data_IF_745201824982
#
_entry.id   IF_745201824982
#
_cell.length_a   1.000
_cell.length_b   1.000
_cell.length_c   1.000
_cell.angle_alpha   90.00
_cell.angle_beta   90.00
_cell.angle_gamma   90.00
#
_symmetry.space_group_name_H-M   'P 1'
#
loop_
_entity.id
_entity.type
_entity.pdbx_description
1 polymer ?
#
# COMPACT_ATOMS: atom_id res chain seq x y z
N UNK A 1 -17.72 -68.26 -24.88
CA UNK A 1 -18.92 -69.10 -25.56
C UNK A 1 -20.16 -68.13 -24.38
N UNK A 2 -20.88 -67.56 -24.84
CA UNK A 2 -22.40 -67.19 -24.83
C UNK A 2 -22.46 -67.01 -23.27
N UNK A 3 -23.42 -65.86 -22.66
CA UNK A 3 -24.17 -65.52 -22.83
C UNK A 3 -24.52 -64.04 -22.57
N UNK A 4 -25.13 -63.17 -23.24
CA UNK A 4 -26.49 -61.90 -22.69
C UNK A 4 -27.50 -62.54 -22.74
N UNK A 5 -27.94 -61.70 -22.14
CA UNK A 5 -29.63 -61.01 -22.47
C UNK A 5 -30.49 -59.67 -21.04
N UNK A 6 -30.93 -58.89 -21.73
CA UNK A 6 -31.13 -57.72 -21.35
C UNK A 6 -32.27 -57.60 -20.66
N UNK A 7 -31.84 -56.28 -19.82
CA UNK A 7 -33.86 -55.02 -19.64
C UNK A 7 -33.24 -53.80 -18.94
N UNK A 8 -32.94 -52.26 -19.71
CA UNK A 8 -33.83 -51.49 -20.09
C UNK A 8 -34.74 -50.80 -19.12
N UNK A 9 -33.74 -49.55 -19.39
CA UNK A 9 -34.38 -47.77 -19.37
C UNK A 9 -35.01 -47.09 -18.07
N UNK A 10 -33.88 -46.07 -17.21
CA UNK A 10 -34.86 -44.66 -17.16
C UNK A 10 -33.58 -44.10 -16.83
N UNK A 11 -34.29 -43.09 -17.55
CA UNK A 11 -33.34 -41.72 -17.37
C UNK A 11 -34.21 -41.03 -16.49
N UNK A 12 -33.15 -40.18 -15.47
CA UNK A 12 -33.42 -39.39 -14.34
C UNK A 12 -32.31 -38.23 -14.11
N UNK A 13 -31.90 -37.45 -15.05
CA UNK A 13 -31.02 -36.41 -14.53
C UNK A 13 -31.41 -35.78 -13.31
N UNK A 14 -30.47 -35.88 -12.10
CA UNK A 14 -30.78 -34.97 -11.02
C UNK A 14 -29.85 -34.64 -10.74
N UNK A 15 -29.15 -33.11 -11.30
CA UNK A 15 -28.05 -31.98 -10.74
C UNK A 15 -28.60 -32.46 -9.33
N UNK A 16 -27.44 -32.54 -8.59
CA UNK A 16 -27.19 -31.77 -7.19
C UNK A 16 -26.77 -30.58 -6.76
N UNK A 17 -26.88 -29.38 -6.65
CA UNK A 17 -26.32 -28.19 -6.92
C UNK A 17 -24.84 -28.46 -5.57
N UNK A 18 -23.97 -28.18 -6.33
CA UNK A 18 -22.34 -27.78 -5.39
C UNK A 18 -23.03 -26.96 -4.31
N UNK A 19 -23.20 -27.44 -3.25
CA UNK A 19 -23.13 -27.02 -1.83
C UNK A 19 -22.07 -25.75 -1.84
N UNK A 20 -22.11 -24.43 -1.82
CA UNK A 20 -20.64 -23.96 -1.22
C UNK A 20 -20.21 -24.32 0.41
N UNK A 21 -18.97 -24.89 0.46
CA UNK A 21 -18.44 -24.82 0.97
C UNK A 21 -17.83 -23.66 1.34
N UNK A 22 -18.56 -23.31 2.81
CA UNK A 22 -18.19 -21.75 3.58
C UNK A 22 -17.67 -22.52 4.71
N UNK A 23 -16.35 -22.11 5.47
CA UNK A 23 -15.53 -22.31 5.96
C UNK A 23 -14.17 -23.35 6.15
N UNK A 24 -12.83 -22.26 5.35
CA UNK A 24 -11.92 -22.83 6.09
C UNK A 24 -11.66 -20.93 6.44
N UNK A 25 -11.83 -21.73 8.00
CA UNK A 25 -11.97 -20.50 9.05
C UNK A 25 -10.02 -20.10 8.84
N UNK A 26 -9.57 -19.00 8.33
CA UNK A 26 -7.91 -18.12 8.53
C UNK A 26 -7.92 -18.56 9.48
N UNK A 27 -8.42 -18.87 10.44
CA UNK A 27 -8.08 -18.87 11.56
C UNK A 27 -7.76 -19.95 12.82
N UNK A 28 -7.83 -21.24 11.90
CA UNK A 28 -7.23 -22.43 12.58
C UNK A 28 -5.54 -23.25 12.90
N UNK A 29 -5.55 -21.86 12.83
CA UNK A 29 -3.24 -22.23 12.77
C UNK A 29 -2.62 -20.90 13.78
N UNK A 30 -3.44 -20.24 14.49
CA UNK A 30 -2.85 -19.53 16.15
C UNK A 30 -2.85 -18.23 15.46
N UNK A 31 -4.33 -17.48 14.88
CA UNK A 31 -5.04 -16.47 14.39
C UNK A 31 -4.06 -15.31 15.06
N UNK A 32 -3.28 -14.38 14.52
CA UNK A 32 -3.32 -13.12 15.78
C UNK A 32 -4.76 -12.40 15.59
N UNK A 33 -4.99 -11.44 17.02
CA UNK A 33 -5.59 -10.91 17.48
C UNK A 33 -5.56 -9.85 18.11
N UNK A 34 -6.00 -8.49 18.41
CA UNK A 34 -6.10 -7.67 19.47
C UNK A 34 -5.83 -8.15 21.14
N UNK A 35 -5.11 -7.99 21.48
CA UNK A 35 -5.45 -8.50 23.29
C UNK A 35 -5.99 -7.58 24.08
N UNK A 36 -7.67 -7.25 23.67
CA UNK A 36 -8.21 -5.76 24.00
C UNK A 36 -8.39 -5.22 23.06
N UNK A 37 -8.96 -3.59 23.51
CA UNK A 37 -9.31 -2.47 23.21
C UNK A 37 -8.37 -1.16 23.21
N UNK A 38 -7.36 -1.37 23.99
CA UNK A 38 -6.79 -0.09 24.63
C UNK A 38 -5.58 -0.32 23.58
N UNK A 39 -5.61 1.05 22.75
CA UNK A 39 -3.84 1.27 22.60
C UNK A 39 -3.03 2.05 23.51
N UNK A 40 -2.15 1.92 23.60
CA UNK A 40 -0.95 3.08 23.93
C UNK A 40 -0.60 3.85 23.15
N UNK A 41 0.00 5.62 23.60
CA UNK A 41 0.94 6.22 23.08
C UNK A 41 1.81 5.93 23.18
N UNK A 42 3.00 5.68 22.05
CA UNK A 42 4.06 5.49 22.51
C UNK A 42 5.51 7.09 22.41
N UNK A 43 5.60 7.40 23.46
CA UNK A 43 6.01 8.82 23.96
C UNK A 43 5.61 10.07 22.99
N UNK A 44 5.90 10.92 24.30
CA UNK A 44 5.58 12.59 23.49
C UNK A 44 6.58 12.92 22.63
N UNK A 45 6.56 12.37 21.40
CA UNK A 45 7.77 12.75 20.72
C UNK A 45 7.71 13.40 19.44
N UNK A 46 6.67 14.58 19.27
CA UNK A 46 6.26 15.64 18.48
C UNK A 46 6.05 17.26 19.47
N UNK A 47 7.01 18.31 19.61
CA UNK A 47 6.56 19.24 20.08
C UNK A 47 6.56 20.34 18.83
N UNK A 48 6.87 19.97 17.54
CA UNK A 48 6.96 20.58 16.42
C UNK A 48 5.76 20.46 15.45
N UNK A 49 5.62 21.24 14.53
CA UNK A 49 4.54 21.84 13.12
C UNK A 49 4.65 20.76 11.95
N UNK A 50 5.63 19.78 12.09
CA UNK A 50 5.47 19.19 10.81
C UNK A 50 5.10 17.62 11.42
N UNK A 51 3.87 16.82 10.64
CA UNK A 51 2.74 16.15 10.98
C UNK A 51 4.39 14.98 10.78
N UNK A 52 4.23 14.02 11.82
CA UNK A 52 5.19 12.48 11.48
C UNK A 52 4.53 12.03 10.00
N UNK A 53 4.82 12.59 8.91
CA UNK A 53 4.74 11.67 7.85
C UNK A 53 5.76 10.52 7.82
N UNK A 54 5.44 9.09 8.43
CA UNK A 54 5.43 8.00 8.26
C UNK A 54 5.40 7.12 6.58
N UNK A 55 6.33 7.93 5.99
CA UNK A 55 5.88 7.50 4.55
C UNK A 55 6.41 6.23 4.14
N UNK A 56 6.59 5.02 5.40
CA UNK A 56 6.37 3.98 6.20
C UNK A 56 6.71 4.05 7.06
N UNK A 57 5.57 3.54 8.17
CA UNK A 57 5.94 2.68 9.13
C UNK A 57 6.68 1.60 8.60
N UNK A 58 7.79 0.85 9.34
CA UNK A 58 8.45 0.12 8.21
C UNK A 58 8.79 -1.57 9.67
N UNK A 59 8.49 -2.43 9.27
CA UNK A 59 8.76 -3.46 10.05
C UNK A 59 10.01 -4.33 10.07
N UNK A 60 11.33 -3.85 10.80
CA UNK A 60 12.14 -4.68 10.65
C UNK A 60 11.86 -5.96 11.33
N UNK A 61 12.88 -6.99 11.34
CA UNK A 61 12.17 -8.29 12.24
C UNK A 61 11.54 -7.84 13.24
N UNK A 62 11.83 -7.30 14.26
CA UNK A 62 11.96 -7.25 15.40
C UNK A 62 11.07 -5.33 16.24
N UNK A 63 11.83 -4.85 15.38
CA UNK A 63 10.93 -3.73 15.44
C UNK A 63 10.53 -2.59 14.76
N UNK A 64 9.80 -1.68 15.11
CA UNK A 64 9.42 -0.45 13.95
C UNK A 64 10.42 0.46 13.73
N UNK A 65 10.85 0.52 12.50
CA UNK A 65 11.77 2.10 12.68
C UNK A 65 11.05 3.30 11.97
N UNK A 66 11.19 4.33 12.05
CA UNK A 66 10.75 5.48 11.99
C UNK A 66 10.89 6.84 11.67
N UNK A 67 10.52 8.26 11.84
CA UNK A 67 11.20 9.12 11.59
C UNK A 67 10.48 9.83 12.91
N UNK A 68 11.58 9.95 14.13
CA UNK A 68 10.59 11.33 15.30
C UNK A 68 11.29 12.46 15.64
N UNK A 69 10.89 13.44 15.89
CA UNK A 69 11.68 14.47 17.15
C UNK A 69 11.56 14.68 18.68
N UNK A 70 12.74 14.70 19.49
CA UNK A 70 12.33 14.75 20.74
C UNK A 70 12.49 15.99 21.21
N UNK A 71 12.55 16.89 20.57
CA UNK A 71 13.05 18.45 20.99
C UNK A 71 14.60 18.66 21.15
N UNK A 72 15.42 17.49 21.36
CA UNK A 72 16.44 18.01 21.55
C UNK A 72 17.76 17.25 20.51
N UNK A 73 17.35 16.32 19.20
CA UNK A 73 18.31 15.93 18.01
C UNK A 73 17.95 16.15 17.05
N UNK A 74 16.00 17.49 17.36
CA UNK A 74 15.71 17.20 15.80
C UNK A 74 15.26 15.84 14.98
N UNK A 75 14.79 15.94 14.17
CA UNK A 75 14.12 14.72 13.55
C UNK A 75 14.78 13.38 12.93
N UNK A 76 15.18 12.48 13.58
CA UNK A 76 16.23 11.75 13.67
C UNK A 76 15.63 10.09 13.42
N UNK A 77 16.31 8.79 12.84
CA UNK A 77 15.55 7.41 13.45
C UNK A 77 15.31 6.95 14.78
N UNK A 78 14.13 6.77 14.21
CA UNK A 78 13.76 6.00 15.72
C UNK A 78 13.91 4.60 15.79
N UNK A 79 13.25 3.77 16.63
CA UNK A 79 12.98 2.14 16.46
C UNK A 79 11.92 2.03 17.69
N UNK A 80 10.91 1.37 17.98
CA UNK A 80 9.88 0.93 18.73
C UNK A 80 9.35 -0.81 18.52
N UNK A 81 9.83 -1.36 20.25
CA UNK A 81 9.41 -2.64 20.45
C UNK A 81 7.87 -2.72 20.68
N UNK A 82 7.36 -1.59 21.08
CA UNK A 82 5.77 -1.51 21.25
C UNK A 82 5.92 -1.39 22.63
N UNK A 83 4.13 -2.03 23.61
CA UNK A 83 4.08 -1.79 25.27
C UNK A 83 4.89 -3.14 25.37
N UNK A 84 5.38 -3.74 24.80
CA UNK A 84 5.32 -5.14 25.97
C UNK A 84 7.31 -5.15 25.57
N UNK A 85 7.96 -4.49 24.97
CA UNK A 85 9.52 -4.53 24.19
C UNK A 85 9.91 -3.88 25.19
N UNK A 86 11.16 -3.24 24.76
CA UNK A 86 12.33 -1.67 25.54
C UNK A 86 11.70 -0.45 25.02
N UNK A 87 10.77 -0.49 24.83
CA UNK A 87 10.02 0.94 25.03
C UNK A 87 10.62 1.14 23.19
N UNK A 88 10.21 2.75 23.22
CA UNK A 88 10.59 3.71 21.78
C UNK A 88 12.29 4.36 22.30
N UNK A 89 13.00 4.33 21.81
CA UNK A 89 14.59 5.08 21.49
C UNK A 89 15.05 5.19 20.14
N UNK A 90 15.65 6.36 20.79
CA UNK A 90 16.39 6.89 18.76
C UNK A 90 17.46 5.59 18.42
N UNK A 91 17.54 5.57 17.03
CA UNK A 91 18.51 4.54 16.93
C UNK A 91 19.96 5.11 16.32
N UNK A 92 20.11 6.53 15.90
CA UNK A 92 21.01 7.15 15.67
C UNK A 92 20.86 8.39 16.11
N UNK A 93 21.63 8.95 16.47
CA UNK A 93 21.88 10.98 16.52
C UNK A 93 22.31 10.87 14.93
N UNK A 94 22.00 11.37 13.54
CA UNK A 94 22.40 10.72 12.50
C UNK A 94 23.26 12.23 12.51
N UNK A 95 22.74 13.42 12.19
CA UNK A 95 23.02 14.73 12.32
C UNK A 95 22.58 15.42 13.80
N UNK A 96 23.36 15.36 14.66
CA UNK A 96 24.40 15.92 15.76
C UNK A 96 23.89 17.46 15.58
N UNK A 97 23.14 17.36 16.90
CA UNK A 97 22.59 18.77 17.07
C UNK A 97 21.09 18.87 17.16
N UNK A 98 20.23 20.13 17.28
CA UNK A 98 18.50 19.89 17.14
C UNK A 98 18.18 20.15 15.32
N UNK A 99 19.19 20.24 14.99
CA UNK A 99 19.09 20.22 13.23
C UNK A 99 18.08 19.13 12.60
N UNK A 100 18.35 18.01 13.03
CA UNK A 100 17.91 16.58 12.58
C UNK A 100 18.84 16.29 11.04
N UNK A 101 18.19 14.95 10.74
CA UNK A 101 18.94 14.53 9.49
C UNK A 101 17.68 14.41 8.79
N UNK A 102 16.37 14.80 8.98
CA UNK A 102 15.22 14.29 8.04
C UNK A 102 14.97 12.59 7.51
N UNK A 103 15.17 11.78 8.34
CA UNK A 103 14.77 10.52 8.16
C UNK A 103 13.25 10.07 6.97
N UNK A 104 13.66 9.61 5.79
CA UNK A 104 12.69 9.73 4.81
C UNK A 104 12.79 8.55 4.38
N UNK A 105 11.52 7.96 3.30
CA UNK A 105 12.08 6.82 2.66
C UNK A 105 12.02 5.41 2.98
N UNK A 106 11.46 5.06 4.42
CA UNK A 106 11.97 3.85 4.66
C UNK A 106 11.14 2.75 3.64
N UNK A 107 12.33 1.92 3.32
CA UNK A 107 11.98 0.89 2.98
C UNK A 107 12.52 -0.89 3.53
N UNK A 108 12.00 -1.63 3.40
CA UNK A 108 12.56 -2.92 4.30
C UNK A 108 13.09 -3.82 2.94
N UNK A 109 14.33 -4.42 2.59
CA UNK A 109 14.99 -5.31 2.10
C UNK A 109 15.49 -6.39 3.13
N UNK A 110 15.31 -7.35 3.30
CA UNK A 110 15.47 -8.62 4.18
C UNK A 110 15.07 -8.12 5.54
N UNK A 111 16.11 -7.81 6.07
CA UNK A 111 16.03 -8.03 7.87
C UNK A 111 16.93 -6.64 7.87
N UNK A 112 17.30 -5.97 6.97
CA UNK A 112 17.23 -4.28 6.98
C UNK A 112 16.63 -3.15 6.62
N UNK A 113 16.82 -2.24 6.73
CA UNK A 113 15.32 -0.74 6.69
C UNK A 113 17.09 0.19 5.77
N UNK A 114 16.11 0.18 4.32
CA UNK A 114 16.86 1.19 3.64
C UNK A 114 16.25 2.89 4.11
N UNK A 115 16.83 3.86 4.34
CA UNK A 115 15.92 5.44 4.12
C UNK A 115 17.39 6.08 4.07
N UNK A 116 16.46 7.75 3.74
CA UNK A 116 16.92 8.31 3.20
C UNK A 116 17.16 9.76 4.49
N UNK A 117 18.67 10.03 4.43
CA UNK A 117 18.91 10.98 5.38
C UNK A 117 19.97 12.01 5.37
N UNK A 118 20.25 13.01 5.44
CA UNK A 118 21.43 13.84 5.39
C UNK A 118 22.27 14.11 7.36
N UNK A 119 23.79 13.82 7.49
CA UNK A 119 24.30 14.31 8.42
C UNK A 119 24.52 15.08 8.32
N UNK A 120 24.72 15.93 7.55
CA UNK A 120 25.52 17.39 7.37
C UNK A 120 26.95 17.14 7.03
N UNK A 121 27.31 16.25 6.42
CA UNK A 121 28.29 16.45 5.76
C UNK A 121 28.76 15.91 4.27
N UNK A 122 27.87 14.87 4.03
CA UNK A 122 27.64 14.13 2.79
C UNK A 122 26.28 14.58 2.40
N UNK A 123 25.60 15.65 2.95
CA UNK A 123 24.44 15.83 1.98
C UNK A 123 23.10 14.63 2.48
N UNK A 124 21.98 15.02 1.72
CA UNK A 124 21.05 14.13 1.73
C UNK A 124 21.37 12.42 1.33
N UNK A 125 21.63 11.45 1.37
CA UNK A 125 22.46 10.37 1.20
C UNK A 125 21.42 9.12 1.59
N UNK A 126 21.80 7.81 0.96
CA UNK A 126 20.85 6.62 1.27
C UNK A 126 21.80 5.77 2.47
N UNK A 127 21.19 5.75 3.55
CA UNK A 127 21.67 4.82 5.07
C UNK A 127 20.81 3.47 4.48
N UNK A 128 21.27 2.83 5.92
CA UNK A 128 20.88 1.06 6.20
C UNK A 128 20.72 1.10 7.34
N UNK A 129 19.78 0.50 7.80
CA UNK A 129 19.67 -0.01 9.27
C UNK A 129 19.01 -1.44 9.60
N UNK A 130 19.50 -1.93 10.75
CA UNK A 130 19.40 -3.31 11.33
C UNK A 130 18.68 -3.02 12.52
N UNK A 131 17.81 -1.82 12.87
CA UNK A 131 17.74 -1.37 14.30
C UNK A 131 18.51 -0.69 15.41
N UNK A 132 19.76 -1.10 15.12
CA UNK A 132 20.82 -0.51 15.81
C UNK A 132 21.52 0.42 15.21
N UNK A 133 21.97 1.47 16.91
CA UNK A 133 23.44 2.05 16.61
C UNK A 133 24.51 1.73 15.92
N UNK A 134 24.70 0.77 15.78
CA UNK A 134 26.04 -0.27 15.24
C UNK A 134 25.81 -0.31 14.00
N UNK A 135 24.52 -0.64 13.29
CA UNK A 135 24.29 -1.37 12.51
C UNK A 135 23.61 -0.11 11.25
N UNK A 136 23.67 1.24 11.86
CA UNK A 136 23.52 2.34 10.85
C UNK A 136 24.30 3.01 10.63
N UNK A 137 23.91 3.19 9.38
CA UNK A 137 25.61 3.98 8.60
C UNK A 137 25.34 4.54 7.56
N UNK A 138 25.95 5.32 6.72
CA UNK A 138 26.04 5.74 5.23
C UNK A 138 25.83 4.01 4.44
N UNK A 139 25.47 4.29 3.44
CA UNK A 139 25.61 2.82 2.53
C UNK A 139 26.91 3.70 1.75
N UNK A 140 26.69 4.61 0.75
CA UNK A 140 27.66 5.36 -0.47
C UNK A 140 27.42 6.82 -0.42
N UNK A 141 28.84 7.16 -0.30
CA UNK A 141 28.47 8.64 -0.26
C UNK A 141 28.19 9.07 -2.17
N UNK A 142 26.88 9.34 -2.66
CA UNK A 142 26.83 8.89 -4.08
C UNK A 142 27.63 10.40 -4.71
N UNK A 143 27.15 11.26 -4.45
CA UNK A 143 27.48 12.47 -4.47
C UNK A 143 28.22 13.37 -3.75
N UNK A 144 29.85 13.54 -4.08
CA UNK A 144 30.87 13.91 -3.10
C UNK A 144 30.83 15.26 -2.36
N UNK A 145 30.39 15.41 -0.93
CA UNK A 145 30.34 16.70 -0.44
C UNK A 145 28.93 17.10 0.07
N UNK A 146 28.34 18.28 0.61
CA UNK A 146 27.53 18.51 1.30
C UNK A 146 26.34 18.51 0.60
N UNK A 147 26.36 18.61 -0.91
CA UNK A 147 25.34 18.46 -1.80
C UNK A 147 24.38 17.77 -1.85
N UNK A 148 25.01 16.20 -1.46
CA UNK A 148 23.89 15.02 -1.62
C UNK A 148 22.81 14.48 -2.83
N UNK A 149 23.36 12.93 -3.09
CA UNK A 149 22.27 12.51 -4.50
C UNK A 149 21.30 12.43 -4.25
N UNK A 150 20.41 12.93 -3.02
CA UNK A 150 18.69 12.94 -3.11
C UNK A 150 18.09 12.11 -3.52
N UNK A 151 18.23 10.49 -3.01
CA UNK A 151 17.79 9.43 -3.08
C UNK A 151 15.95 9.11 -3.57
N UNK A 152 15.53 8.82 -3.75
CA UNK A 152 14.08 8.78 -3.78
C UNK A 152 13.49 7.62 -4.87
N UNK A 153 12.03 7.34 -4.56
CA UNK A 153 11.50 6.16 -5.18
C UNK A 153 12.12 4.76 -4.91
N UNK A 154 12.17 4.70 -3.92
CA UNK A 154 12.96 3.68 -3.20
C UNK A 154 12.04 2.20 -3.20
N UNK A 155 12.59 1.28 -3.78
CA UNK A 155 11.60 0.12 -3.92
C UNK A 155 12.42 -1.45 -3.89
N UNK A 156 12.00 -2.53 -2.70
CA UNK A 156 12.68 -3.64 -2.99
C UNK A 156 12.29 -4.47 -4.21
N UNK A 157 13.31 -5.32 -4.97
CA UNK A 157 12.73 -6.32 -5.69
C UNK A 157 14.27 -7.24 -5.89
N UNK A 158 13.49 -8.41 -5.18
CA UNK A 158 14.69 -9.68 -5.23
C UNK A 158 15.45 -9.17 -4.75
N UNK A 159 15.67 -8.73 -2.92
CA UNK A 159 16.11 -9.04 -2.08
C UNK A 159 17.46 -7.73 -1.97
N UNK A 160 17.20 -6.76 -3.25
CA UNK A 160 18.28 -5.67 -3.32
C UNK A 160 16.94 -4.40 -3.26
N UNK A 161 17.67 -3.02 -3.33
CA UNK A 161 16.80 -1.87 -3.52
C UNK A 161 16.94 -1.27 -4.63
N UNK A 162 15.97 -1.10 -5.23
CA UNK A 162 16.20 0.06 -6.25
C UNK A 162 15.85 1.36 -5.88
N UNK A 163 16.19 2.75 -6.69
CA UNK A 163 15.63 4.05 -6.18
C UNK A 163 16.62 4.79 -7.55
N UNK A 164 15.87 6.02 -7.32
CA UNK A 164 16.78 7.17 -8.08
C UNK A 164 17.41 8.02 -7.57
N UNK A 165 18.55 8.45 -7.53
CA UNK A 165 19.40 8.86 -7.46
C UNK A 165 20.64 9.90 -8.23
N UNK A 166 21.05 10.79 -7.90
CA UNK A 166 21.93 11.99 -8.76
C UNK A 166 23.44 11.57 -8.48
N UNK A 167 24.35 11.71 -9.39
CA UNK A 167 25.86 11.86 -9.06
C UNK A 167 26.39 12.71 -9.93
N UNK A 168 27.50 13.74 -10.29
CA UNK A 168 28.15 14.80 -10.82
C UNK A 168 28.27 14.39 -12.35
N UNK A 169 28.56 13.50 -12.99
CA UNK A 169 28.77 12.83 -14.14
C UNK A 169 27.77 12.11 -14.89
N UNK A 170 26.41 11.66 -14.34
CA UNK A 170 25.42 11.35 -15.12
C UNK A 170 23.74 11.44 -14.25
N UNK A 171 23.80 12.59 -13.58
CA UNK A 171 22.58 13.43 -12.94
C UNK A 171 21.80 12.44 -12.66
N UNK A 172 20.25 12.66 -12.42
CA UNK A 172 19.54 11.45 -11.40
C UNK A 172 19.26 10.41 -12.50
N UNK A 173 19.71 9.35 -12.07
CA UNK A 173 19.62 7.93 -13.20
C UNK A 173 19.12 6.48 -11.85
N UNK A 174 18.62 5.58 -12.27
CA UNK A 174 18.51 4.33 -11.65
C UNK A 174 19.79 3.57 -10.86
N UNK A 175 19.63 3.23 -9.72
CA UNK A 175 20.89 2.81 -8.69
C UNK A 175 20.26 1.78 -8.18
N UNK A 176 21.05 0.90 -7.79
CA UNK A 176 20.39 -0.20 -7.11
C UNK A 176 21.66 -0.10 -5.86
N UNK A 177 20.72 -0.99 -5.07
CA UNK A 177 21.88 -1.32 -3.59
C UNK A 177 21.78 -2.54 -2.93
N UNK A 178 22.28 -3.38 -2.41
CA UNK A 178 22.80 -4.41 -1.56
C UNK A 178 22.94 -4.29 -0.28
N UNK A 179 23.11 -2.49 0.16
CA UNK A 179 23.69 -2.34 1.44
C UNK A 179 24.83 -2.07 1.69
N UNK A 180 25.27 -2.46 0.90
CA UNK A 180 27.40 -2.17 0.81
C UNK A 180 27.31 -1.34 -0.31
N UNK A 181 28.75 -0.09 0.06
CA UNK A 181 29.13 0.57 -0.91
C UNK A 181 29.60 0.57 -2.36
N UNK A 182 30.24 -0.98 -2.27
CA UNK A 182 30.74 -1.58 -3.45
C UNK A 182 29.54 -1.87 -4.44
N UNK A 183 28.80 -2.77 -3.58
CA UNK A 183 27.11 -3.25 -3.92
C UNK A 183 26.05 -2.48 -4.66
N UNK A 184 26.77 -0.90 -4.22
CA UNK A 184 25.72 0.10 -4.40
C UNK A 184 26.33 0.95 -5.94
N UNK A 185 25.28 1.00 -6.73
CA UNK A 185 25.88 1.47 -8.36
C UNK A 185 24.83 1.37 -9.42
N UNK A 186 24.95 2.80 -10.30
CA UNK A 186 24.45 3.01 -11.37
C UNK A 186 23.77 2.10 -12.09
N UNK A 187 22.55 1.90 -12.07
CA UNK A 187 22.44 0.50 -12.73
C UNK A 187 22.50 0.47 -15.04
N UNK A 188 22.41 2.13 -14.66
CA UNK A 188 21.86 2.39 -16.28
C UNK A 188 21.92 4.38 -16.27
N UNK A 189 23.26 4.21 -16.83
CA UNK A 189 22.80 5.99 -17.34
C UNK A 189 22.14 5.96 -18.75
N UNK A 190 20.90 6.28 -18.63
CA UNK A 190 19.95 6.06 -19.55
C UNK A 190 19.82 7.25 -20.60
N UNK A 191 20.27 8.67 -20.23
CA UNK A 191 20.76 9.86 -21.03
C UNK A 191 21.99 10.40 -21.00
N UNK A 192 23.10 10.02 -21.89
CA UNK A 192 24.66 10.14 -21.16
C UNK A 192 24.33 11.71 -20.87
N UNK A 193 25.16 12.34 -19.91
CA UNK A 193 25.31 13.78 -19.25
C UNK A 193 24.66 13.74 -18.09
N UNK A 194 25.33 15.19 -17.82
CA UNK A 194 24.53 15.36 -16.43
C UNK A 194 23.09 15.93 -16.34
N UNK A 195 22.21 15.78 -16.94
CA UNK A 195 20.75 15.96 -17.21
C UNK A 195 20.04 14.63 -15.93
N UNK A 196 20.69 13.69 -16.17
CA UNK A 196 19.91 11.89 -16.12
C UNK A 196 18.35 12.15 -16.77
N UNK A 197 17.41 11.33 -15.99
CA UNK A 197 16.47 10.67 -16.80
C UNK A 197 15.41 10.76 -15.45
N UNK A 198 15.67 10.95 -14.11
CA UNK A 198 14.93 11.04 -12.82
C UNK A 198 13.74 10.10 -12.86
N UNK A 199 14.09 8.96 -12.73
CA UNK A 199 13.22 7.33 -12.62
C UNK A 199 12.43 8.12 -11.56
N UNK A 200 11.29 7.47 -11.29
CA UNK A 200 10.07 7.66 -10.65
C UNK A 200 8.82 6.48 -10.71
N UNK A 201 7.90 6.15 -9.51
CA UNK A 201 6.90 5.27 -9.50
C UNK A 201 7.62 3.87 -9.95
N UNK A 202 8.71 3.66 -9.28
CA UNK A 202 9.50 2.51 -9.34
C UNK A 202 8.74 1.23 -8.97
N UNK A 203 8.54 0.25 -9.35
CA UNK A 203 7.70 -0.87 -9.23
C UNK A 203 8.06 -2.45 -9.49
N UNK A 204 7.63 -3.36 -8.99
CA UNK A 204 8.69 -5.07 -9.39
C UNK A 204 7.14 -5.48 -10.38
N UNK A 205 7.49 -5.49 -11.67
CA UNK A 205 6.45 -5.94 -12.46
C UNK A 205 6.42 -7.83 -12.19
N UNK A 206 5.29 -8.59 -12.51
CA UNK A 206 4.51 -9.59 -12.56
C UNK A 206 5.38 -10.79 -13.11
N UNK A 207 6.44 -10.53 -13.97
CA UNK A 207 7.36 -11.26 -14.60
C UNK A 207 8.60 -10.97 -13.67
N UNK A 208 8.75 -10.44 -12.94
CA UNK A 208 10.17 -10.31 -11.58
C UNK A 208 10.95 -9.28 -12.06
N UNK A 209 10.37 -8.58 -13.57
CA UNK A 209 11.57 -7.21 -13.75
C UNK A 209 11.27 -6.20 -13.21
N UNK A 210 12.02 -5.08 -13.52
CA UNK A 210 11.62 -3.94 -12.58
C UNK A 210 10.77 -2.66 -13.78
N UNK A 211 9.71 -2.22 -13.44
CA UNK A 211 9.65 -1.10 -14.06
C UNK A 211 9.78 0.39 -13.90
N UNK A 212 9.79 1.33 -14.87
CA UNK A 212 9.94 2.36 -13.58
C UNK A 212 8.83 3.26 -14.83
N UNK A 213 8.90 4.67 -14.49
CA UNK A 213 8.82 6.12 -15.52
C UNK A 213 10.30 6.81 -15.70
N UNK A 214 10.67 6.84 -16.82
CA UNK A 214 11.53 8.06 -16.19
C UNK A 214 10.69 9.42 -17.02
N UNK A 215 11.80 10.59 -17.19
CA UNK A 215 11.71 12.02 -18.06
C UNK A 215 12.65 11.58 -18.67
N UNK A 216 12.60 12.34 -20.33
CA UNK A 216 14.16 12.43 -20.99
C UNK A 216 13.63 13.73 -22.06
N UNK A 217 14.80 14.49 -21.94
CA UNK A 217 14.60 15.80 -23.01
C UNK A 217 13.51 15.57 -24.39
N UNK A 218 12.63 16.73 -24.06
CA UNK A 218 11.89 16.74 -24.85
C UNK A 218 10.79 15.45 -24.91
N UNK A 219 10.82 14.75 -24.38
CA UNK A 219 9.15 13.96 -23.77
C UNK A 219 9.00 13.94 -22.85
N UNK A 220 8.08 14.03 -22.27
CA UNK A 220 7.31 14.16 -20.88
C UNK A 220 7.34 13.03 -19.70
N UNK A 221 7.48 11.62 -20.97
CA UNK A 221 7.38 10.56 -19.86
C UNK A 221 7.66 8.93 -20.92
N UNK A 222 8.17 7.95 -20.12
CA UNK A 222 8.57 7.08 -20.84
C UNK A 222 8.35 5.26 -19.99
N UNK A 223 7.72 4.81 -20.27
CA UNK A 223 7.23 3.47 -19.61
C UNK A 223 8.92 2.37 -19.52
N UNK A 224 9.98 1.90 -18.74
CA UNK A 224 10.92 1.53 -19.02
C UNK A 224 10.95 0.26 -18.00
N UNK A 225 11.50 -0.50 -18.62
CA UNK A 225 11.63 -2.28 -18.18
C UNK A 225 12.82 -2.72 -18.36
N UNK A 226 13.71 -2.75 -16.87
CA UNK A 226 15.04 -3.49 -16.65
C UNK A 226 14.73 -4.66 -15.62
N UNK A 227 15.95 -5.80 -16.33
CA UNK A 227 16.70 -7.26 -15.24
C UNK A 227 17.22 -6.78 -14.43
N UNK A 228 17.33 -5.77 -14.15
CA UNK A 228 18.74 -4.49 -13.52
C UNK A 228 20.20 -5.43 -13.81
N UNK A 229 20.36 -6.22 -14.76
CA UNK A 229 21.35 -6.25 -15.18
C UNK A 229 21.78 -5.92 -16.26
N UNK A 230 21.11 -5.86 -17.38
CA UNK A 230 21.02 -5.11 -18.70
C UNK A 230 20.32 -4.13 -18.93
N UNK A 231 20.85 -3.15 -19.94
CA UNK A 231 20.17 -1.90 -20.43
C UNK A 231 18.65 -1.87 -20.19
N UNK A 232 17.96 -1.32 -19.69
CA UNK A 232 16.69 -0.88 -19.59
C UNK A 232 16.10 -0.49 -21.01
N UNK A 233 14.65 -1.71 -21.24
CA UNK A 233 13.99 -1.66 -22.59
C UNK A 233 12.85 -0.79 -22.15
N UNK A 234 12.28 0.52 -23.27
CA UNK A 234 11.37 1.05 -23.36
C UNK A 234 10.69 0.39 -24.10
N UNK A 235 9.13 0.88 -23.13
CA UNK A 235 8.60 -0.04 -23.68
C UNK A 235 7.01 0.46 -24.37
N UNK A 236 6.80 1.68 -23.58
CA UNK A 236 5.90 2.99 -23.59
C UNK A 236 6.40 4.03 -24.13
N UNK A 237 5.82 5.38 -24.92
CA UNK A 237 6.40 6.54 -25.17
C UNK A 237 4.96 7.13 -25.78
N UNK A 238 5.29 8.71 -25.01
CA UNK A 238 4.35 9.40 -24.91
C UNK A 238 4.99 10.68 -26.01
N UNK A 239 4.60 11.04 -26.71
CA UNK A 239 4.86 12.33 -27.51
C UNK A 239 4.72 13.71 -26.90
N UNK A 240 5.00 14.99 -27.00
CA UNK A 240 5.16 16.30 -26.12
C UNK A 240 3.74 17.13 -26.18
N UNK A 241 2.01 16.30 -26.89
CA UNK A 241 0.77 16.38 -27.03
C UNK A 241 0.46 16.42 -25.01
N UNK A 242 1.21 16.45 -24.17
CA UNK A 242 0.53 16.38 -22.67
C UNK A 242 -0.58 14.97 -22.37
N UNK A 243 -0.56 14.90 -21.02
CA UNK A 243 -0.96 13.41 -20.86
C UNK A 243 -0.02 12.89 -19.86
N UNK A 244 -0.16 11.55 -18.59
CA UNK A 244 0.67 10.84 -17.80
C UNK A 244 0.63 9.71 -17.72
N UNK A 245 1.45 9.40 -16.96
CA UNK A 245 1.74 7.69 -16.58
C UNK A 245 1.66 7.98 -15.22
N UNK A 246 0.21 7.45 -14.80
CA UNK A 246 -0.52 7.56 -13.45
C UNK A 246 0.13 6.88 -12.25
N UNK A 247 -0.12 5.62 -12.56
CA UNK A 247 -0.44 4.19 -11.73
C UNK A 247 0.20 2.94 -12.72
N UNK A 248 0.79 1.95 -11.41
CA UNK A 248 1.22 1.34 -12.56
C UNK A 248 1.58 -0.12 -11.14
N UNK A 249 0.49 -1.02 -11.46
CA UNK A 249 0.45 -2.20 -10.46
C UNK A 249 0.57 -3.64 -11.00
N UNK A 250 1.12 -4.34 -10.66
CA UNK A 250 1.71 -5.74 -11.19
C UNK A 250 0.28 -7.04 -10.61
N UNK A 251 0.15 -7.78 -11.74
CA UNK A 251 -0.70 -8.87 -11.38
C UNK A 251 -0.41 -10.25 -12.47
N UNK A 252 -0.01 -10.98 -11.38
CA UNK A 252 0.25 -12.26 -12.15
C UNK A 252 1.54 -11.80 -12.54
N UNK A 253 1.39 -12.07 -13.84
CA UNK A 253 2.94 -12.13 -14.76
C UNK A 253 2.55 -10.64 -15.78
N UNK A 254 1.01 -10.14 -15.74
CA UNK A 254 1.17 -8.78 -15.84
C UNK A 254 1.58 -7.17 -15.14
N UNK A 255 2.12 -6.33 -15.91
CA UNK A 255 2.14 -4.93 -15.38
C UNK A 255 0.69 -3.82 -16.21
N UNK A 256 -0.45 -3.83 -15.22
CA UNK A 256 -1.21 -2.85 -15.72
C UNK A 256 -0.83 -1.39 -15.46
N UNK A 257 -1.01 -0.21 -16.16
CA UNK A 257 -0.91 1.37 -15.94
C UNK A 257 -1.89 1.94 -16.34
N UNK A 258 -2.22 3.27 -15.66
CA UNK A 258 -3.00 4.11 -16.61
C UNK A 258 -2.92 5.20 -16.97
N UNK A 259 -2.79 5.75 -18.16
CA UNK A 259 -2.29 6.87 -18.92
C UNK A 259 -3.70 7.69 -19.27
N UNK A 260 -3.36 9.01 -19.30
CA UNK A 260 -4.24 10.36 -19.28
C UNK A 260 -3.79 10.67 -20.55
N UNK A 261 -4.74 11.56 -21.33
CA UNK A 261 -4.98 12.56 -22.86
C UNK A 261 -5.06 13.75 -21.77
N UNK A 262 -4.36 15.12 -22.68
CA UNK A 262 -4.49 16.17 -22.01
C UNK A 262 -5.96 16.92 -23.60
N UNK A 263 -6.13 16.02 -24.44
CA UNK A 263 -7.44 16.72 -25.17
C UNK A 263 -8.90 16.72 -24.61
N UNK A 264 -9.88 17.65 -24.71
CA UNK A 264 -10.88 18.23 -24.61
C UNK A 264 -11.75 16.85 -23.78
N UNK A 265 -11.72 15.29 -24.00
CA UNK A 265 -12.04 14.37 -23.19
C UNK A 265 -10.88 13.25 -22.74
N UNK A 266 -10.86 13.93 -21.71
CA UNK A 266 -9.84 13.32 -20.43
C UNK A 266 -10.50 12.02 -19.52
N UNK A 267 -9.52 11.07 -20.77
CA UNK A 267 -10.19 9.78 -20.37
C UNK A 267 -8.89 8.96 -19.83
N UNK A 268 -8.89 8.41 -18.50
CA UNK A 268 -8.40 7.51 -18.33
C UNK A 268 -8.31 5.96 -19.20
N UNK A 269 -6.72 6.09 -19.53
CA UNK A 269 -6.62 4.49 -20.48
C UNK A 269 -6.03 3.48 -19.86
N UNK A 270 -6.74 2.34 -19.37
CA UNK A 270 -5.97 1.61 -18.42
C UNK A 270 -4.96 0.46 -19.14
N UNK A 271 -4.03 0.50 -19.55
CA UNK A 271 -3.15 -0.20 -20.36
C UNK A 271 -2.44 -1.80 -19.48
N UNK A 272 -2.00 -2.67 -20.22
CA UNK A 272 -1.44 -3.73 -19.74
C UNK A 272 -0.40 -4.11 -20.64
N UNK A 273 1.06 -4.82 -20.39
CA UNK A 273 2.24 -5.32 -20.65
C UNK A 273 2.16 -6.18 -19.74
N UNK A 274 2.82 -7.65 -20.99
CA UNK A 274 3.60 -8.95 -20.05
C UNK A 274 5.26 -8.38 -20.29
N UNK A 275 5.81 -7.40 -20.53
CA UNK A 275 7.26 -7.15 -20.91
C UNK A 275 7.39 -6.66 -22.27
N UNK A 276 6.06 -6.54 -23.21
CA UNK A 276 6.10 -6.26 -24.63
C UNK A 276 5.52 -4.79 -24.41
N UNK A 277 5.35 -4.69 -25.89
CA UNK A 277 4.26 -3.37 -26.12
C UNK A 277 3.21 -3.76 -25.48
N UNK A 278 2.69 -2.55 -24.96
CA UNK A 278 1.42 -2.61 -24.15
C UNK A 278 0.04 -2.20 -24.61
N UNK A 279 -0.57 -2.99 -24.74
CA UNK A 279 -2.20 -2.70 -25.12
C UNK A 279 -3.24 -2.30 -23.93
N UNK A 280 -4.09 -1.56 -25.21
CA UNK A 280 -4.93 -0.65 -24.24
C UNK A 280 -6.42 -1.56 -23.82
N UNK A 281 -6.71 -1.62 -22.55
CA UNK A 281 -8.16 -2.65 -22.34
C UNK A 281 -9.23 -2.07 -21.68
N UNK A 282 -8.75 -0.78 -21.36
CA UNK A 282 -10.04 0.22 -21.39
C UNK A 282 -9.91 1.55 -21.40
N UNK A 283 -11.00 2.33 -21.75
CA UNK A 283 -11.08 3.90 -21.20
C UNK A 283 -12.00 4.35 -20.71
N UNK A 284 -11.72 5.54 -19.52
CA UNK A 284 -12.56 5.51 -18.43
C UNK A 284 -12.92 7.20 -18.54
N UNK A 285 -13.82 7.87 -17.95
CA UNK A 285 -13.79 9.12 -17.59
C UNK A 285 -13.21 9.57 -15.88
N UNK A 286 -13.44 8.34 -15.24
CA UNK A 286 -12.61 8.33 -13.86
C UNK A 286 -12.29 6.89 -13.58
N UNK A 287 -10.96 6.80 -13.05
CA UNK A 287 -10.22 5.59 -13.03
C UNK A 287 -9.31 5.78 -11.79
N UNK A 288 -9.78 4.99 -10.52
CA UNK A 288 -8.26 5.02 -9.51
C UNK A 288 -8.39 4.22 -8.23
N UNK A 289 -7.76 3.97 -7.44
CA UNK A 289 -7.56 2.98 -6.57
C UNK A 289 -7.25 1.65 -6.88
N UNK A 290 -6.31 1.35 -7.74
CA UNK A 290 -5.83 0.28 -8.45
C UNK A 290 -5.89 -1.16 -7.31
N UNK A 291 -5.76 -2.55 -7.52
CA UNK A 291 -5.68 -3.46 -6.17
C UNK A 291 -5.87 -4.76 -7.11
N UNK A 292 -4.99 -5.72 -6.83
CA UNK A 292 -4.41 -7.16 -7.65
C UNK A 292 -5.15 -7.67 -6.38
N UNK A 293 -6.04 -8.99 -7.14
CA UNK A 293 -6.99 -9.89 -6.03
C UNK A 293 -7.32 -10.85 -7.35
N UNK A 294 -6.55 -12.42 -7.04
CA UNK A 294 -7.04 -13.57 -7.80
C UNK A 294 -6.43 -13.22 -8.99
N UNK A 295 -5.10 -13.09 -9.21
CA UNK A 295 -4.42 -12.82 -11.05
C UNK A 295 -5.54 -11.65 -11.78
N UNK A 296 -6.40 -11.11 -11.28
CA UNK A 296 -6.85 -9.50 -11.47
C UNK A 296 -6.92 -8.44 -11.30
N UNK A 297 -6.89 -7.52 -12.30
CA UNK A 297 -7.24 -6.00 -11.16
C UNK A 297 -8.61 -5.82 -10.75
N UNK A 298 -8.59 -4.68 -9.60
CA UNK A 298 -9.61 -4.20 -9.27
C UNK A 298 -9.48 -2.76 -9.05
N UNK A 299 -9.94 -1.57 -9.46
CA UNK A 299 -10.32 -0.50 -9.51
C UNK A 299 -11.68 0.37 -9.25
N UNK A 300 -11.94 1.41 -9.14
CA UNK A 300 -12.94 2.29 -9.22
C UNK A 300 -13.16 3.06 -10.48
N UNK A 301 -14.10 2.68 -11.20
CA UNK A 301 -14.02 4.08 -12.45
C UNK A 301 -14.96 4.13 -12.60
N UNK A 302 -15.54 5.03 -13.68
CA UNK A 302 -16.88 5.26 -14.30
C UNK A 302 -16.98 4.90 -15.60
N UNK A 303 -18.06 4.68 -16.30
CA UNK A 303 -17.73 3.60 -17.74
C UNK A 303 -18.35 4.78 -18.59
N UNK A 304 -18.07 4.95 -19.71
CA UNK A 304 -18.16 5.70 -21.43
C UNK A 304 -19.28 5.71 -21.40
N UNK A 305 -19.91 6.53 -21.58
CA UNK A 305 -21.51 6.79 -22.51
C UNK A 305 -22.48 6.42 -21.44
N UNK A 306 -22.09 5.77 -20.21
CA UNK A 306 -22.96 5.23 -19.46
C UNK A 306 -23.42 6.44 -17.75
N UNK A 307 -24.93 6.59 -18.00
CA UNK A 307 -25.40 7.31 -16.81
C UNK A 307 -24.94 6.97 -15.43
N UNK A 308 -24.16 5.58 -15.54
CA UNK A 308 -24.02 5.45 -14.39
C UNK A 308 -22.69 5.53 -13.59
N UNK A 309 -22.41 6.06 -12.52
CA UNK A 309 -21.49 6.87 -11.83
C UNK A 309 -20.42 5.89 -11.47
N UNK A 310 -19.44 6.06 -10.34
CA UNK A 310 -18.59 5.44 -10.67
C UNK A 310 -18.72 4.22 -9.43
N UNK A 311 -18.43 3.35 -10.04
CA UNK A 311 -18.78 1.31 -9.66
C UNK A 311 -17.40 0.60 -9.36
N UNK A 312 -17.10 -0.46 -8.82
CA UNK A 312 -16.10 -1.20 -8.85
C UNK A 312 -16.37 -2.27 -9.87
N UNK A 313 -14.70 -2.11 -10.77
CA UNK A 313 -14.92 -3.20 -12.02
C UNK A 313 -12.89 -4.01 -11.86
N UNK A 314 -13.19 -4.28 -12.50
CA UNK A 314 -12.23 -5.74 -12.45
C UNK A 314 -11.51 -5.79 -14.26
N UNK A 315 -10.76 -6.31 -14.11
CA UNK A 315 -9.89 -6.49 -15.54
C UNK A 315 -8.92 -7.86 -15.74
N UNK A 316 -8.76 -8.71 -16.32
CA UNK A 316 -8.20 -9.73 -16.61
C UNK A 316 -6.94 -9.40 -17.81
N UNK A 317 -6.92 -7.94 -18.49
CA UNK A 317 -5.96 -8.00 -19.19
C UNK A 317 -6.38 -8.00 -20.53
N UNK A 318 -7.81 -7.90 -20.25
CA UNK A 318 -8.30 -7.93 -22.07
C UNK A 318 -9.36 -6.93 -21.90
N UNK A 319 -9.53 -6.15 -23.41
CA UNK A 319 -10.90 -5.40 -23.38
C UNK A 319 -11.85 -6.10 -23.45
N UNK A 320 -12.39 -7.61 -23.34
CA UNK A 320 -13.53 -8.18 -23.39
C UNK A 320 -13.74 -8.38 -21.67
N UNK A 321 -12.66 -8.85 -21.04
CA UNK A 321 -12.84 -9.16 -19.54
C UNK A 321 -12.52 -7.78 -18.48
N UNK A 322 -12.65 -6.67 -19.39
CA UNK A 322 -12.24 -5.33 -18.32
C UNK A 322 -13.80 -5.13 -18.12
N UNK A 323 -14.73 -5.53 -17.38
CA UNK A 323 -16.12 -5.37 -16.73
C UNK A 323 -16.42 -4.77 -15.30
N UNK A 324 -17.48 -4.25 -15.20
CA UNK A 324 -18.08 -4.02 -14.10
C UNK A 324 -18.22 -5.07 -13.07
N UNK A 325 -18.12 -5.02 -11.86
CA UNK A 325 -18.82 -6.10 -11.01
C UNK A 325 -19.86 -6.09 -10.30
N UNK A 326 -20.54 -4.92 -10.38
CA UNK A 326 -22.01 -4.68 -9.69
C UNK A 326 -22.19 -3.29 -10.15
N UNK A 327 -23.37 -3.12 -10.47
CA UNK A 327 -23.96 -1.96 -10.45
C UNK A 327 -24.42 -1.44 -8.62
N UNK A 328 -23.72 -1.12 -7.97
CA UNK A 328 -24.04 -0.90 -6.75
C UNK A 328 -25.11 -0.19 -6.13
N UNK A 329 -24.56 1.32 -6.80
CA UNK A 329 -25.94 2.45 -6.48
C UNK A 329 -26.29 2.90 -8.18
N UNK A 330 -27.35 2.59 -8.24
CA UNK A 330 -28.21 3.09 -9.98
C UNK A 330 -27.85 4.44 -10.18
N UNK A 331 -27.48 4.73 -11.13
CA UNK A 331 -28.18 6.08 -12.00
C UNK A 331 -26.55 6.63 -12.04
N UNK A 332 -26.37 8.45 -12.07
CA UNK A 332 -25.29 8.75 -12.19
C UNK A 332 -24.56 9.48 -11.16
N UNK A 333 -24.77 9.00 -9.76
CA UNK A 333 -23.83 9.44 -8.64
C UNK A 333 -22.89 8.06 -8.45
N UNK A 334 -24.00 6.34 -9.20
CA UNK A 334 -22.75 5.76 -8.41
C UNK A 334 -22.15 5.61 -6.87
N UNK A 335 -21.60 3.94 -6.79
CA UNK A 335 -20.84 3.71 -5.15
C UNK A 335 -19.97 4.21 -4.92
N UNK A 336 -19.33 5.12 -5.98
CA UNK A 336 -17.87 5.63 -5.51
C UNK A 336 -16.59 4.58 -4.60
N UNK A 337 -16.42 3.56 -4.88
CA UNK A 337 -15.50 2.58 -4.28
C UNK A 337 -14.14 3.04 -3.81
N UNK A 338 -14.15 3.26 -2.54
CA UNK A 338 -12.66 3.93 -2.22
C UNK A 338 -12.13 2.85 -1.37
N UNK A 339 -10.45 2.96 -1.13
CA UNK A 339 -9.80 2.17 -0.28
C UNK A 339 -9.60 0.78 -0.50
N UNK A 340 -9.66 0.15 -1.42
CA UNK A 340 -9.99 -0.73 -1.87
C UNK A 340 -8.63 -1.66 -1.24
N UNK A 341 -9.09 -2.37 -0.65
CA UNK A 341 -7.89 -3.46 0.05
C UNK A 341 -8.22 -5.10 0.35
N UNK A 342 -7.26 -5.59 -0.08
CA UNK A 342 -7.50 -7.32 -0.29
C UNK A 342 -7.01 -7.58 1.32
N UNK A 343 -8.02 -8.68 2.08
CA UNK A 343 -7.59 -9.66 2.79
C UNK A 343 -8.16 -10.72 2.42
N UNK A 344 -7.12 -11.77 2.24
CA UNK A 344 -7.54 -13.62 2.11
C UNK A 344 -7.97 -13.38 0.84
N UNK A 345 -8.87 -13.84 0.41
CA UNK A 345 -9.47 -13.90 -0.73
C UNK A 345 -10.51 -12.94 -1.30
N UNK A 346 -10.73 -11.77 -0.76
CA UNK A 346 -11.90 -11.06 -0.58
C UNK A 346 -11.13 -9.24 -0.68
N UNK A 347 -12.27 -8.54 -1.25
CA UNK A 347 -11.94 -7.30 -1.34
C UNK A 347 -13.03 -6.83 -0.35
N UNK A 348 -12.21 -5.56 0.24
CA UNK A 348 -12.98 -4.85 0.93
C UNK A 348 -12.49 -3.52 0.76
N UNK A 349 -13.94 -2.57 0.92
CA UNK A 349 -13.85 -0.94 0.48
C UNK A 349 -14.74 -0.63 1.23
N UNK A 350 -14.67 1.27 1.18
CA UNK A 350 -15.67 2.03 1.28
C UNK A 350 -16.51 2.22 0.00
N UNK A 351 -18.09 2.21 0.35
CA UNK A 351 -18.94 2.42 -0.89
C UNK A 351 -20.32 2.94 -0.26
N UNK A 352 -21.18 3.29 -1.34
CA UNK A 352 -22.77 4.28 -0.93
C UNK A 352 -23.13 3.54 -1.89
N UNK A 353 -24.55 3.07 -1.22
CA UNK A 353 -25.39 2.05 -2.32
C UNK A 353 -26.64 3.01 -1.97
N UNK A 354 -26.24 4.30 -1.67
CA UNK A 354 -27.54 5.18 -1.81
C UNK A 354 -29.17 5.08 -0.88
N UNK A 355 -28.94 3.54 -0.11
CA UNK A 355 -29.69 3.45 0.83
C UNK A 355 -29.10 3.22 3.02
N UNK A 356 -27.90 2.72 2.44
CA UNK A 356 -27.08 2.45 3.90
C UNK A 356 -26.18 3.62 4.40
N UNK A 357 -26.05 4.88 3.46
CA UNK A 357 -24.65 5.63 2.91
C UNK A 357 -23.94 4.87 3.06
N UNK A 358 -22.54 5.50 3.24
CA UNK A 358 -20.89 4.88 2.71
C UNK A 358 -20.75 3.91 4.00
N UNK A 359 -20.49 2.68 3.57
CA UNK A 359 -20.38 1.80 4.60
C UNK A 359 -19.42 0.81 4.22
N UNK A 360 -18.63 -0.37 4.62
CA UNK A 360 -17.64 -1.39 4.95
C UNK A 360 -18.37 -2.33 3.65
N UNK A 361 -18.38 -2.41 2.97
CA UNK A 361 -18.40 -3.34 1.60
C UNK A 361 -17.09 -4.63 1.27
N UNK A 362 -17.46 -5.74 1.27
CA UNK A 362 -16.86 -6.89 0.35
C UNK A 362 -17.35 -7.43 -0.78
N UNK A 363 -16.29 -7.69 -1.55
CA UNK A 363 -16.34 -8.37 -2.83
C UNK A 363 -15.55 -9.76 -2.92
N UNK A 364 -16.16 -11.09 -3.35
CA UNK A 364 -14.71 -11.74 -3.92
C UNK A 364 -14.65 -11.61 -5.59
N UNK A 365 -15.38 -10.94 -6.29
CA UNK A 365 -15.00 -9.95 -7.95
C UNK A 365 -16.16 -10.47 -8.55
N UNK A 366 -17.15 -11.12 -7.60
CA UNK A 366 -18.65 -11.48 -8.65
C UNK A 366 -19.38 -10.41 -8.23
N UNK A 367 -20.62 -10.62 -9.17
CA UNK A 367 -22.03 -9.28 -8.33
C UNK A 367 -22.72 -9.56 -7.41
N UNK A 368 -22.84 -11.48 -6.88
CA UNK A 368 -23.21 -11.83 -6.41
C UNK A 368 -22.37 -11.41 -4.77
N UNK A 369 -21.09 -11.81 -5.04
CA UNK A 369 -20.42 -11.92 -3.89
C UNK A 369 -20.23 -10.52 -3.35
N UNK A 370 -20.64 -9.54 -4.05
CA UNK A 370 -20.15 -7.94 -4.03
C UNK A 370 -21.92 -7.66 -2.85
N UNK A 371 -21.43 -7.32 -1.50
CA UNK A 371 -22.24 -7.40 -0.28
C UNK A 371 -22.08 -6.41 0.68
N UNK A 372 -22.96 -5.72 1.34
CA UNK A 372 -22.62 -4.66 2.95
C UNK A 372 -21.63 -5.76 4.23
N UNK A 373 -20.70 -5.34 4.45
CA UNK A 373 -19.93 -6.33 5.26
C UNK A 373 -20.38 -5.80 5.92
N UNK A 374 -20.45 -4.54 6.70
CA UNK A 374 -20.68 -3.70 7.76
C UNK A 374 -21.59 -2.43 7.46
N UNK A 375 -22.89 -2.61 8.50
CA UNK A 375 -23.25 -1.27 8.58
C UNK A 375 -23.33 -0.80 9.67
N UNK A 376 -22.30 0.17 9.87
CA UNK A 376 -21.75 0.28 10.88
C UNK A 376 -22.72 1.26 11.58
N UNK A 377 -23.25 2.21 11.04
CA UNK A 377 -24.37 3.39 11.27
C UNK A 377 -25.45 3.17 10.54
N UNK A 378 -25.99 2.55 11.46
CA UNK A 378 -27.83 2.25 10.09
C UNK A 378 -28.13 2.99 9.49
N UNK A 379 -28.40 3.28 8.50
CA UNK A 379 -29.62 4.19 7.28
C UNK A 379 -28.86 5.12 7.21
N UNK A 380 -29.42 6.23 5.97
CA UNK A 380 -28.61 7.14 5.32
C UNK A 380 -27.47 7.74 5.44
N UNK A 381 -27.17 7.63 6.61
CA UNK A 381 -25.63 8.47 7.65
C UNK A 381 -24.41 7.88 7.23
N UNK A 382 -24.26 6.84 7.33
CA UNK A 382 -23.02 6.03 6.99
C UNK A 382 -21.91 5.89 7.64
N UNK A 383 -20.88 5.47 7.98
CA UNK A 383 -19.81 5.69 8.85
C UNK A 383 -18.59 5.93 8.31
N UNK A 384 -18.45 6.31 7.12
CA UNK A 384 -17.35 6.67 6.37
C UNK A 384 -15.97 6.03 6.25
N UNK A 385 -15.84 4.70 6.35
CA UNK A 385 -14.89 3.93 6.28
C UNK A 385 -13.83 4.25 5.55
N UNK A 386 -12.65 4.32 6.43
CA UNK A 386 -11.09 5.14 5.44
C UNK A 386 -10.04 4.22 6.58
N UNK A 387 -8.60 4.28 6.00
CA UNK A 387 -7.45 3.94 5.86
C UNK A 387 -7.63 2.19 6.41
N UNK A 388 -8.50 1.73 5.38
CA UNK A 388 -8.04 0.17 5.94
C UNK A 388 -7.20 0.14 5.55
N UNK A 389 -6.83 -1.49 6.35
CA UNK A 389 -5.35 -1.60 5.98
C UNK A 389 -5.37 -3.64 6.77
N UNK A 390 -4.88 -4.37 6.09
CA UNK A 390 -5.09 -5.71 5.88
C UNK A 390 -3.60 -5.95 6.79
N UNK A 391 -4.09 -6.61 8.07
CA UNK A 391 -2.76 -6.74 8.94
C UNK A 391 -3.29 -8.37 9.38
N UNK A 392 -2.48 -9.45 8.68
CA UNK A 392 -2.42 -10.72 9.80
C UNK A 392 -3.54 -11.17 9.62
N UNK A 393 -4.50 -11.17 8.80
CA UNK A 393 -5.73 -11.97 9.28
C UNK A 393 -6.77 -10.43 9.31
N UNK A 394 -6.74 -9.29 10.01
CA UNK A 394 -7.33 -9.13 10.36
C UNK A 394 -7.87 -7.13 9.57
N UNK A 395 -8.69 -6.75 9.02
CA UNK A 395 -8.56 -5.69 8.65
C UNK A 395 -8.65 -4.19 10.48
N UNK A 396 -8.13 -3.45 10.06
CA UNK A 396 -7.86 -2.57 11.00
C UNK A 396 -8.71 -1.39 9.45
N UNK A 397 -9.23 -0.13 10.27
CA UNK A 397 -9.62 1.05 9.37
C UNK A 397 -10.09 1.97 10.64
N UNK A 398 -10.83 2.78 10.07
CA UNK A 398 -11.70 4.27 11.02
C UNK A 398 -12.35 4.60 10.35
N UNK A 399 -13.35 4.90 11.50
CA UNK A 399 -15.19 5.15 10.98
C UNK A 399 -15.44 6.16 12.04
N UNK A 400 -16.68 6.91 11.12
CA UNK A 400 -17.47 7.79 11.84
C UNK A 400 -18.73 6.91 12.80
N UNK A 401 -18.88 7.36 14.24
CA UNK A 401 -20.66 7.01 14.97
C UNK A 401 -21.14 8.34 15.64
N UNK A 402 -22.80 8.08 15.87
CA UNK A 402 -23.46 9.16 16.41
C UNK A 402 -22.52 9.29 18.08
N UNK A 403 -22.16 10.62 17.53
CA UNK A 403 -21.67 11.02 19.41
C UNK A 403 -20.24 10.32 19.52
N UNK A 404 -19.66 10.28 18.23
CA UNK A 404 -18.11 9.42 18.47
C UNK A 404 -17.76 10.45 16.94
N UNK A 405 -16.46 11.51 16.85
CA UNK A 405 -15.80 11.32 15.89
C UNK A 405 -15.13 9.97 15.32
N UNK A 406 -14.32 10.30 13.97
CA UNK A 406 -13.44 9.13 13.32
C UNK A 406 -12.79 8.68 14.28
N UNK A 407 -12.91 7.16 14.66
CA UNK A 407 -12.29 6.28 15.85
C UNK A 407 -11.26 5.52 15.28
N UNK A 408 -10.61 4.24 15.80
CA UNK A 408 -9.95 3.06 15.41
C UNK A 408 -10.82 2.14 15.31
N UNK A 409 -11.34 1.43 14.59
CA UNK A 409 -11.79 0.17 14.14
C UNK A 409 -10.59 -1.58 13.81
N UNK A 410 -11.42 -2.54 14.25
CA UNK A 410 -10.79 -3.95 13.49
C UNK A 410 -12.00 -4.74 13.64
N UNK A 411 -11.77 -5.92 12.70
CA UNK A 411 -12.82 -6.83 12.08
C UNK A 411 -11.49 -7.96 11.56
N UNK A 412 -11.82 -9.21 12.06
CA UNK A 412 -11.36 -10.55 12.05
C UNK A 412 -11.78 -10.86 10.36
N UNK A 413 -12.25 -9.78 9.50
CA UNK A 413 -12.83 -10.05 8.05
C UNK A 413 -14.09 -10.96 8.47
N UNK A 414 -14.52 -11.57 8.98
CA UNK A 414 -15.55 -12.43 9.05
C UNK A 414 -17.12 -11.36 9.40
N UNK A 415 -18.40 -11.90 8.50
CA UNK A 415 -19.63 -11.07 8.64
C UNK A 415 -19.90 -10.65 10.36
N UNK A 416 -20.09 -9.62 10.38
CA UNK A 416 -20.52 -8.76 12.25
C UNK A 416 -19.24 -8.86 13.01
N UNK A 417 -17.96 -9.00 12.57
CA UNK A 417 -16.70 -8.89 13.56
C UNK A 417 -16.34 -7.39 13.38
N UNK A 418 -17.16 -6.50 12.82
CA UNK A 418 -16.46 -5.17 12.98
C UNK A 418 -16.63 -4.61 14.62
N UNK A 419 -15.67 -4.28 15.26
CA UNK A 419 -15.81 -3.37 16.61
C UNK A 419 -14.86 -2.15 16.59
N UNK A 420 -15.32 -1.38 17.28
CA UNK A 420 -14.18 -0.21 17.57
C UNK A 420 -12.94 -0.25 18.74
N UNK A 421 -12.10 -0.12 18.51
CA UNK A 421 -10.83 -0.11 19.35
C UNK A 421 -11.47 1.00 21.02
N UNK A 422 -10.80 1.43 21.58
CA UNK A 422 -11.06 2.05 22.61
C UNK A 422 -10.57 3.68 21.88
N UNK A 423 -11.66 4.58 22.49
CA UNK A 423 -12.31 6.07 22.39
C UNK A 423 -10.65 6.65 22.26
N UNK A 424 -10.01 7.44 21.43
CA UNK A 424 -8.92 7.78 21.35
C UNK A 424 -9.10 9.52 21.35
N UNK A 425 -10.06 9.86 21.23
CA UNK A 425 -10.64 11.41 21.17
C UNK A 425 -11.87 11.42 21.47
N UNK A 426 -11.91 12.42 22.20
CA UNK A 426 -13.40 12.94 23.13
C UNK A 426 -14.98 13.03 22.64
N UNK A 427 -15.52 12.73 22.65
CA UNK A 427 -16.94 12.88 22.18
C UNK A 427 -16.71 13.16 20.17
N UNK A 428 -17.51 14.65 19.68
CA UNK A 428 -16.89 14.40 18.26
C UNK A 428 -15.93 14.64 17.91
N UNK A 429 -15.01 14.71 18.66
CA UNK A 429 -13.74 14.71 18.13
C UNK A 429 -12.92 13.79 17.43
N UNK A 430 -12.38 14.06 16.42
CA UNK A 430 -11.51 12.84 15.84
C UNK A 430 -10.31 12.38 15.71
N UNK A 431 -9.80 11.08 15.83
CA UNK A 431 -8.69 10.20 16.61
C UNK A 431 -8.09 10.41 15.01
N UNK A 432 -8.33 10.68 13.86
CA UNK A 432 -8.18 10.36 12.34
C UNK A 432 -7.25 8.75 12.44
N UNK A 433 -7.40 7.76 12.70
CA UNK A 433 -6.20 6.90 12.94
C UNK A 433 -6.05 5.98 11.52
N UNK A 434 -4.71 6.14 11.04
CA UNK A 434 -4.79 5.63 9.70
C UNK A 434 -3.03 5.00 10.10
N UNK A 435 -2.53 4.78 8.58
CA UNK A 435 -1.42 3.71 9.14
C UNK A 435 -1.07 2.79 9.57
N UNK A 436 -1.80 1.69 9.90
CA UNK A 436 -1.66 0.58 10.65
C UNK A 436 -0.88 -0.02 10.19
N UNK A 437 0.09 -0.95 10.83
CA UNK A 437 1.37 -1.44 10.54
C UNK A 437 1.58 -2.49 11.59
N UNK A 438 1.79 -3.67 11.64
CA UNK A 438 2.55 -4.76 12.98
C UNK A 438 3.72 -4.75 12.28
N UNK A 439 4.68 -4.45 13.77
CA UNK A 439 6.28 -5.09 14.11
C UNK A 439 5.56 -5.60 15.09
N UNK A 440 6.46 -6.76 15.05
CA UNK A 440 6.75 -8.14 16.50
C UNK A 440 5.61 -7.76 17.14
N UNK A 441 5.22 -7.20 18.21
CA UNK A 441 3.39 -8.01 18.73
C UNK A 441 2.89 -7.29 18.63
N UNK A 442 2.87 -5.68 18.36
CA UNK A 442 2.04 -5.16 18.25
C UNK A 442 1.68 -4.55 17.01
N UNK A 443 0.61 -3.84 16.89
CA UNK A 443 0.21 -2.86 15.38
C UNK A 443 -0.31 -1.59 15.94
N UNK A 444 0.67 -0.86 15.39
CA UNK A 444 1.21 0.70 15.34
C UNK A 444 0.43 1.71 14.51
N UNK A 445 -0.02 2.36 14.74
CA UNK A 445 -0.57 3.25 14.00
C UNK A 445 -0.23 4.61 14.33
N UNK A 446 -1.00 5.72 13.51
CA UNK A 446 -1.18 7.35 13.53
C UNK A 446 -2.22 7.82 14.76
N UNK A 447 -2.45 8.28 15.38
CA UNK A 447 -3.75 8.83 16.03
C UNK A 447 -3.62 10.38 16.34
N UNK A 448 -4.73 11.01 16.93
CA UNK A 448 -5.18 12.51 17.29
C UNK A 448 -5.41 12.03 18.89
N UNK A 449 -4.85 12.62 19.65
CA UNK A 449 -5.44 13.06 20.87
C UNK A 449 -5.69 14.53 21.46
N UNK A 450 -6.58 14.75 22.09
CA UNK A 450 -6.73 16.05 22.76
C UNK A 450 -5.99 17.20 23.34
N UNK A 451 -4.82 16.24 24.24
CA UNK A 451 -4.19 17.02 24.90
C UNK A 451 -2.68 17.10 24.17
N UNK A 452 -2.43 16.07 23.01
CA UNK A 452 -1.28 15.72 22.45
C UNK A 452 -0.86 16.05 20.79
N UNK A 453 -2.17 15.95 20.18
CA UNK A 453 -2.26 16.45 19.00
C UNK A 453 -2.13 14.65 18.21
N UNK A 454 -1.14 14.88 16.61
CA UNK A 454 -1.55 13.49 16.30
C UNK A 454 0.14 12.80 16.86
N UNK A 455 0.29 11.55 17.40
CA UNK A 455 1.16 10.68 17.82
C UNK A 455 0.99 8.92 17.52
N UNK A 456 1.95 8.62 17.44
CA UNK A 456 2.31 6.82 17.14
C UNK A 456 1.73 6.45 18.15
N UNK A 457 0.97 5.52 18.16
CA UNK A 457 0.32 4.62 19.06
C UNK A 457 0.78 3.11 18.91
N UNK A 458 0.19 2.44 19.79
CA UNK A 458 0.57 1.08 19.42
C UNK A 458 -0.67 -0.12 20.53
N UNK A 459 -1.23 -1.15 19.49
CA UNK A 459 -2.20 -2.02 20.02
C UNK A 459 -1.26 -3.72 20.39
N UNK A 460 -1.77 -4.00 21.21
CA UNK A 460 -0.84 -5.41 21.82
C UNK A 460 -1.72 -6.23 20.79
N UNK A 461 -0.97 -6.86 19.87
CA UNK A 461 -1.61 -7.68 19.21
C UNK A 461 -0.85 -8.83 18.80
N UNK A 462 -1.26 -10.36 19.15
CA UNK A 462 -0.47 -11.75 19.81
C UNK A 462 -1.37 -12.76 18.65
N UNK A 463 -0.56 -14.00 19.06
CA UNK A 463 -1.32 -14.94 18.90
C UNK A 463 -3.02 -15.40 19.19
N UNK A 464 -3.90 -16.04 19.27
CA UNK A 464 -5.16 -16.12 19.90
C UNK A 464 -4.68 -16.57 21.40
N UNK A 465 -3.89 -17.67 21.05
CA UNK A 465 -3.53 -18.15 22.54
C UNK A 465 -2.84 -17.65 23.47
N UNK A 466 -2.37 -16.40 23.15
CA UNK A 466 -1.20 -15.35 24.14
C UNK A 466 -1.91 -14.23 24.68
N UNK A 467 -2.83 -14.20 24.08
CA UNK A 467 -3.98 -12.85 24.50
C UNK A 467 -4.22 -13.71 25.87
N UNK A 468 -5.11 -14.33 26.29
CA UNK A 468 -5.95 -15.20 27.08
C UNK A 468 -4.71 -15.22 28.52
N UNK A 469 -3.30 -15.73 28.30
CA UNK A 469 -2.37 -15.68 29.72
C UNK A 469 -2.24 -14.19 30.66
N UNK A 470 -2.32 -12.92 29.59
CA UNK A 470 -2.23 -11.72 30.06
C UNK A 470 -3.03 -11.09 31.77
N UNK A 471 -4.03 -12.03 31.35
CA UNK A 471 -5.38 -12.10 32.11
C UNK A 471 -5.19 -12.96 33.85
N UNK A 472 -3.62 -13.75 34.16
CA UNK A 472 -3.82 -13.97 34.95
C UNK A 472 -2.91 -13.98 35.97
#
# INVERSE_FOLDING_TARGET
MRCWRPFAVLLALLSAPAQAQAGESLLDAGGWKPCGRAASPLADLSPGTEDPEPGRLVRGERVLLFASDDGRHGREPWVSTGTGGRGTSLVMDVRSGPEGSEPSGFTRVGDRVFFVADDGEHGRELWVSDGSSRGTQLVKDIWPGVDGSYPLSLVEVGGLLYFAAGDPDHGRELWRSDGTSEGTWLVEDLDPGPEGTSPYQLTRGGDGALYFISHFQGFYMRLMRSDGRSRAAELFRRSSEGGGLESLLAVGNKLFFVSTSVHDDVMAELRMTSGGAPVLVGSFPSLHDLVALGGRLYFSASGEGDSTGEELWRSDGTRKGTLRVKDLRAGAEGSSPSGLTVLGRRLFFSADDGMNGRELWVSDGTASGTLLFADVVPGAGGSSPEALTAVDGNLFFSAETPGHGREPWVSSGSTGSAAPLDELASGMDSSDPGGFVRSGWDVFFLARDAAHGRRLWALPFRPAHQCDNDTR
#
